data_IF_013183700181
#
_entry.id   IF_013183700181
#
_cell.length_a   1.000
_cell.length_b   1.000
_cell.length_c   1.000
_cell.angle_alpha   90.00
_cell.angle_beta   90.00
_cell.angle_gamma   90.00
#
_symmetry.space_group_name_H-M   'P 1'
#
loop_
_entity.id
_entity.type
_entity.pdbx_description
1 polymer ?
#
# COMPACT_ATOMS: atom_id res chain seq x y z
N UNK A 1 6.43 25.77 -49.02
CA UNK A 1 6.97 25.65 -47.59
C UNK A 1 6.05 26.75 -47.18
N UNK A 2 5.69 26.05 -46.00
CA UNK A 2 5.39 27.04 -44.52
C UNK A 2 4.77 25.82 -43.94
N UNK A 3 5.18 25.17 -43.01
CA UNK A 3 4.95 24.14 -41.98
C UNK A 3 4.13 25.16 -40.89
N UNK A 4 2.83 24.46 -40.54
CA UNK A 4 1.69 25.02 -39.45
C UNK A 4 2.65 24.77 -38.71
N UNK A 5 3.02 26.17 -37.76
CA UNK A 5 3.60 25.54 -36.11
C UNK A 5 2.25 25.58 -35.37
N UNK A 6 2.02 24.09 -35.20
CA UNK A 6 1.25 23.89 -33.98
C UNK A 6 1.92 24.46 -32.77
N UNK A 7 1.27 25.55 -32.07
CA UNK A 7 1.75 26.26 -30.93
C UNK A 7 0.97 24.94 -29.70
N UNK A 8 1.81 24.43 -29.40
CA UNK A 8 1.34 23.65 -28.37
C UNK A 8 0.74 24.26 -26.90
N UNK A 9 -0.71 24.61 -26.24
CA UNK A 9 -0.84 25.37 -25.11
C UNK A 9 -0.57 24.42 -24.61
N UNK A 10 0.77 24.60 -23.61
CA UNK A 10 0.83 23.68 -22.15
C UNK A 10 -0.36 23.97 -20.92
N UNK A 11 -1.01 23.20 -20.60
CA UNK A 11 -2.43 23.18 -19.65
C UNK A 11 -1.61 24.02 -18.38
N UNK A 12 -1.97 25.09 -17.93
CA UNK A 12 -1.25 25.43 -16.70
C UNK A 12 -1.55 24.72 -15.89
N UNK A 13 -0.56 24.24 -14.71
CA UNK A 13 -0.74 23.63 -13.58
C UNK A 13 -2.04 24.28 -12.51
N UNK A 14 -2.90 23.26 -12.61
CA UNK A 14 -3.81 23.88 -11.14
C UNK A 14 -4.02 22.30 -10.56
N UNK A 15 -4.52 22.82 -9.40
CA UNK A 15 -5.05 21.47 -8.24
C UNK A 15 -5.05 20.56 -8.46
N UNK A 16 -6.08 20.21 -9.82
CA UNK A 16 -6.60 18.80 -10.22
C UNK A 16 -5.49 17.92 -11.15
N UNK A 17 -4.84 19.13 -11.48
CA UNK A 17 -3.76 18.51 -12.37
C UNK A 17 -2.18 18.32 -12.04
N UNK A 18 -2.39 17.83 -10.92
CA UNK A 18 -0.94 17.72 -10.19
C UNK A 18 -0.55 16.42 -9.92
N UNK A 19 -0.61 15.83 -10.39
CA UNK A 19 -0.03 14.11 -10.19
C UNK A 19 1.07 13.90 -9.31
N UNK A 20 1.88 14.88 -9.09
CA UNK A 20 2.82 14.85 -8.44
C UNK A 20 2.39 15.11 -6.87
N UNK A 21 1.81 15.97 -6.71
CA UNK A 21 0.90 16.42 -4.82
C UNK A 21 0.35 14.74 -4.28
N UNK A 22 -0.20 14.44 -5.84
CA UNK A 22 -0.99 13.14 -5.24
C UNK A 22 0.08 11.66 -4.37
N UNK A 23 1.39 11.78 -5.53
CA UNK A 23 2.18 10.77 -5.25
C UNK A 23 2.76 11.09 -3.78
N UNK A 24 3.36 12.49 -3.65
CA UNK A 24 3.85 12.51 -2.53
C UNK A 24 2.96 12.23 -0.69
N UNK A 25 1.98 11.81 -1.50
CA UNK A 25 0.86 11.78 -0.04
C UNK A 25 1.02 10.76 0.22
N UNK A 26 1.47 9.78 -0.50
CA UNK A 26 1.88 8.23 -0.40
C UNK A 26 0.79 7.24 -0.06
N UNK A 27 -0.13 7.82 -0.68
CA UNK A 27 -1.97 7.03 -0.32
C UNK A 27 -1.43 5.84 -0.80
N UNK A 28 -1.28 5.22 -1.69
CA UNK A 28 -1.60 3.38 -2.00
C UNK A 28 -0.39 2.90 -0.71
N UNK A 29 0.51 3.59 -0.07
CA UNK A 29 1.46 2.61 0.77
C UNK A 29 0.71 2.28 2.11
N UNK A 30 0.48 3.52 2.05
CA UNK A 30 -0.39 3.65 3.54
C UNK A 30 -1.83 2.95 3.61
N UNK A 31 -2.41 2.82 2.69
CA UNK A 31 -3.82 1.76 2.28
C UNK A 31 -2.90 0.32 2.69
N UNK A 32 -2.10 0.21 1.43
CA UNK A 32 -2.10 -1.26 1.71
C UNK A 32 -0.96 -1.99 3.53
N UNK A 33 -0.74 -0.73 4.11
CA UNK A 33 0.20 -1.21 5.71
C UNK A 33 -1.60 -1.27 6.40
N UNK A 34 -2.60 -0.27 5.67
CA UNK A 34 -4.04 -0.71 6.70
C UNK A 34 -4.42 -1.27 6.36
N UNK A 35 -4.55 -1.84 5.11
CA UNK A 35 -5.34 -3.30 4.92
C UNK A 35 -4.07 -4.25 5.78
N UNK A 36 -3.24 -4.06 5.87
CA UNK A 36 -2.08 -5.69 6.40
C UNK A 36 -2.42 -5.68 7.65
N UNK A 37 -2.73 -4.46 8.59
CA UNK A 37 -2.81 -4.16 9.82
C UNK A 37 -4.90 -5.08 9.74
N UNK A 38 -5.42 -4.82 9.55
CA UNK A 38 -6.89 -5.39 9.11
C UNK A 38 -6.86 -7.17 8.94
N UNK A 39 -6.28 -7.28 8.12
CA UNK A 39 -5.96 -8.52 7.92
C UNK A 39 -5.50 -9.55 9.21
N UNK A 40 -4.15 -8.78 9.69
CA UNK A 40 -3.90 -9.82 10.75
C UNK A 40 -4.46 -9.17 11.77
N UNK A 41 -5.15 -8.43 12.22
CA UNK A 41 -6.26 -8.96 13.40
C UNK A 41 -7.37 -9.54 12.90
N UNK A 42 -8.10 -9.86 11.68
CA UNK A 42 -8.99 -10.56 11.50
C UNK A 42 -8.35 -12.34 11.49
N UNK A 43 -7.00 -12.67 11.20
CA UNK A 43 -6.58 -13.31 11.74
C UNK A 43 -6.00 -14.06 13.16
N UNK A 44 -5.50 -13.11 13.47
CA UNK A 44 -5.90 -13.31 15.00
C UNK A 44 -6.91 -13.47 15.70
N UNK A 45 -8.25 -12.80 15.72
CA UNK A 45 -9.34 -13.27 15.57
C UNK A 45 -10.07 -14.58 15.70
N UNK A 46 -10.40 -14.75 13.93
CA UNK A 46 -10.26 -15.91 13.31
C UNK A 46 -9.35 -17.35 14.72
N UNK A 47 -8.34 -16.81 14.74
CA UNK A 47 -7.28 -18.47 15.57
C UNK A 47 -7.84 -18.20 16.71
N UNK A 48 -8.35 -17.25 17.72
CA UNK A 48 -8.73 -17.19 18.67
C UNK A 48 -10.06 -18.05 19.05
N UNK A 49 -10.91 -17.90 17.74
CA UNK A 49 -12.19 -18.42 17.95
C UNK A 49 -11.74 -20.03 17.85
N UNK A 50 -11.06 -20.57 17.17
CA UNK A 50 -10.34 -21.92 17.26
C UNK A 50 -10.89 -22.74 18.32
N UNK A 51 -11.91 -23.81 18.33
CA UNK A 51 -12.12 -24.49 19.36
C UNK A 51 -10.90 -25.68 19.83
N UNK A 52 -10.29 -26.16 19.01
CA UNK A 52 -8.89 -26.84 19.27
C UNK A 52 -7.82 -26.35 18.20
N UNK A 53 -6.98 -25.63 18.44
CA UNK A 53 -5.84 -24.58 17.25
C UNK A 53 -4.86 -26.03 17.21
N UNK A 54 -4.36 -26.20 15.79
CA UNK A 54 -3.22 -27.03 15.46
C UNK A 54 -1.94 -26.04 15.49
N UNK A 55 -0.80 -26.77 15.28
CA UNK A 55 0.29 -26.38 14.68
C UNK A 55 0.80 -25.73 13.89
N UNK A 56 -0.26 -26.28 12.36
CA UNK A 56 -0.18 -25.57 11.37
C UNK A 56 -0.70 -24.33 11.11
N UNK A 57 -2.14 -24.12 11.83
CA UNK A 57 -2.82 -22.73 11.82
C UNK A 57 -1.68 -21.76 12.52
N UNK A 58 -1.50 -22.13 13.94
CA UNK A 58 0.23 -21.12 14.52
C UNK A 58 0.48 -21.06 13.67
N UNK A 59 1.51 -21.81 12.70
CA UNK A 59 2.75 -21.69 11.33
C UNK A 59 2.00 -20.50 10.77
N UNK A 60 0.97 -20.72 10.09
CA UNK A 60 0.03 -20.09 9.20
C UNK A 60 -0.04 -18.41 9.72
N UNK A 61 -0.42 -18.16 11.00
CA UNK A 61 -0.76 -17.13 11.73
C UNK A 61 0.60 -16.19 11.92
N UNK A 62 1.89 -17.21 12.06
CA UNK A 62 3.29 -16.94 12.09
C UNK A 62 3.44 -15.98 10.94
N UNK A 63 3.10 -16.47 9.84
CA UNK A 63 3.97 -16.32 8.55
C UNK A 63 3.36 -15.27 7.99
N UNK A 64 2.13 -14.61 8.38
CA UNK A 64 1.31 -13.05 8.26
C UNK A 64 2.17 -12.31 9.12
N UNK A 65 1.92 -12.39 10.28
CA UNK A 65 2.91 -11.26 10.81
C UNK A 65 5.00 -11.30 10.29
N UNK A 66 5.51 -12.58 9.72
CA UNK A 66 7.05 -12.11 9.46
C UNK A 66 6.07 -11.24 8.32
N UNK A 67 5.64 -11.75 7.35
CA UNK A 67 5.27 -10.68 6.15
C UNK A 67 4.86 -9.97 6.47
N UNK A 68 4.63 -9.34 6.93
CA UNK A 68 4.19 -7.52 7.49
C UNK A 68 5.34 -6.92 8.14
N UNK A 69 6.26 -7.38 8.65
CA UNK A 69 7.79 -7.00 9.15
C UNK A 69 8.40 -6.58 7.99
N UNK A 70 8.33 -7.47 7.40
CA UNK A 70 9.39 -7.53 5.94
C UNK A 70 8.47 -5.88 5.40
N UNK A 71 7.63 -6.07 5.02
CA UNK A 71 6.41 -4.74 4.07
C UNK A 71 7.02 -3.72 5.30
N UNK A 72 6.88 -3.49 5.89
CA UNK A 72 6.90 -2.32 6.99
C UNK A 72 8.43 -1.91 7.07
N UNK A 73 9.40 -2.62 7.49
CA UNK A 73 10.82 -2.44 6.79
C UNK A 73 11.26 -1.86 5.27
N UNK A 74 10.43 -2.38 4.20
CA UNK A 74 10.78 -1.85 3.05
C UNK A 74 10.04 -0.27 2.85
N UNK A 75 8.67 -0.12 3.68
CA UNK A 75 8.06 1.11 3.41
C UNK A 75 8.40 2.06 4.11
N UNK A 76 9.31 2.09 4.87
CA UNK A 76 10.07 3.30 6.23
C UNK A 76 11.52 3.16 5.72
N UNK A 77 11.72 2.21 4.99
CA UNK A 77 12.98 1.81 4.50
C UNK A 77 14.19 2.28 3.55
N UNK A 78 13.34 3.79 2.92
CA UNK A 78 13.72 4.55 2.05
C UNK A 78 14.37 5.91 2.60
N UNK A 79 16.04 5.75 2.56
CA UNK A 79 16.73 6.84 2.50
C UNK A 79 17.07 7.16 0.94
#
# INVERSE_FOLDING_TARGET
>A
MSEEVKVVQVEKKSWYNNAEGFDKWRVFPRILITLYGIMFYKTCDWFMTLPDPTNSQSAFVSVIVGAGAAWFGLYIGKK
#
